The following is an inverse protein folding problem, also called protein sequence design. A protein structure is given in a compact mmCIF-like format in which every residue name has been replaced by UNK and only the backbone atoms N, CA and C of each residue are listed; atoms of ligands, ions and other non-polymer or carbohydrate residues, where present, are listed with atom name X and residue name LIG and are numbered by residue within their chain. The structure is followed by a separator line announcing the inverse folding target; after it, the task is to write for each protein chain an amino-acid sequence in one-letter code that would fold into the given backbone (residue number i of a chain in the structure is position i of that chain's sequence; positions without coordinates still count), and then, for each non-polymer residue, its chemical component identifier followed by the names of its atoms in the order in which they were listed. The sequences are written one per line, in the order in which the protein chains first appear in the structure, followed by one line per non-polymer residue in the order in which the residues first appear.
data_IF_807037495778
#
_entry.id   IF_807037495778
#
_cell.length_a   1.000
_cell.length_b   1.000
_cell.length_c   1.000
_cell.angle_alpha   90.00
_cell.angle_beta   90.00
_cell.angle_gamma   90.00
#
_symmetry.space_group_name_H-M   'P 1'
#
loop_
_entity.id
_entity.type
_entity.pdbx_description
1 polymer ?
#
# COMPACT_ATOMS: atom_id res chain seq x y z
N UNK A 1 -28.34 -12.34 11.62
CA UNK A 1 -26.67 -12.30 11.17
C UNK A 1 -26.12 -13.52 11.37
N UNK A 2 -25.99 -14.33 10.16
CA UNK A 2 -25.50 -15.68 10.48
C UNK A 2 -24.34 -15.41 11.12
N UNK A 3 -23.18 -16.08 12.33
CA UNK A 3 -22.48 -16.37 12.45
C UNK A 3 -21.75 -16.53 11.54
N UNK A 4 -20.21 -15.31 11.55
CA UNK A 4 -18.89 -15.57 10.47
C UNK A 4 -18.78 -17.25 10.29
N UNK A 5 -18.68 -18.30 9.76
CA UNK A 5 -18.12 -19.80 9.69
C UNK A 5 -16.56 -19.22 10.01
N UNK A 6 -15.97 -20.03 11.50
CA UNK A 6 -15.00 -19.54 11.98
C UNK A 6 -13.97 -20.57 10.81
N UNK A 7 -14.27 -21.57 10.34
CA UNK A 7 -13.52 -22.34 9.46
C UNK A 7 -13.40 -21.70 8.01
N UNK A 8 -13.99 -20.93 7.63
CA UNK A 8 -14.25 -20.08 6.75
C UNK A 8 -12.60 -18.97 6.29
N UNK A 9 -12.91 -18.25 7.87
CA UNK A 9 -11.85 -17.65 8.22
C UNK A 9 -10.45 -17.88 8.53
N UNK A 10 -10.30 -19.08 8.99
CA UNK A 10 -9.21 -19.95 8.85
C UNK A 10 -8.42 -19.87 7.43
N UNK A 11 -9.39 -20.46 6.90
CA UNK A 11 -9.03 -20.92 5.18
C UNK A 11 -8.91 -19.51 4.60
N UNK A 12 -9.50 -18.50 5.01
CA UNK A 12 -9.10 -17.16 4.40
C UNK A 12 -7.75 -16.27 4.97
N UNK A 13 -7.77 -16.64 6.22
CA UNK A 13 -6.31 -15.97 7.04
C UNK A 13 -5.10 -17.03 5.99
N UNK A 14 -4.99 -18.21 5.91
CA UNK A 14 -4.32 -18.79 5.28
C UNK A 14 -3.53 -18.62 3.96
N UNK A 15 -4.73 -18.17 3.39
CA UNK A 15 -4.57 -17.97 1.78
C UNK A 15 -4.04 -16.24 1.38
N UNK A 16 -4.27 -15.61 2.66
CA UNK A 16 -3.74 -14.33 2.57
C UNK A 16 -2.32 -14.44 3.68
N UNK A 17 -2.19 -15.11 4.13
CA UNK A 17 -0.74 -15.39 4.65
C UNK A 17 0.40 -15.87 3.73
N UNK A 18 -0.14 -16.89 2.75
CA UNK A 18 0.61 -17.77 1.50
C UNK A 18 1.06 -16.04 0.42
N UNK A 19 -0.39 -15.85 -0.08
CA UNK A 19 -0.27 -14.68 -0.63
C UNK A 19 0.56 -13.56 -0.19
N UNK A 20 0.80 -13.30 0.97
CA UNK A 20 1.43 -12.31 2.01
C UNK A 20 2.98 -12.70 1.81
N UNK A 21 3.39 -13.71 1.95
CA UNK A 21 4.84 -14.27 2.06
C UNK A 21 5.25 -14.31 0.68
N UNK A 22 4.63 -13.91 -0.67
CA UNK A 22 5.44 -14.04 -1.93
C UNK A 22 5.30 -12.74 -2.17
N UNK A 23 4.49 -11.84 -1.68
CA UNK A 23 4.59 -10.51 -1.69
C UNK A 23 5.92 -9.85 -0.71
N UNK A 24 5.98 -10.23 0.12
CA UNK A 24 7.43 -10.76 0.93
C UNK A 24 8.34 -11.35 -0.23
N UNK A 25 8.46 -12.20 -0.68
CA UNK A 25 9.35 -12.67 -1.48
C UNK A 25 9.67 -12.05 -2.88
N UNK A 26 8.88 -11.19 -2.75
CA UNK A 26 8.73 -10.27 -4.52
C UNK A 26 9.63 -9.13 -4.40
N UNK A 27 9.60 -8.64 -2.94
CA UNK A 27 10.58 -7.57 -2.49
C UNK A 27 12.12 -7.66 -2.69
N UNK A 28 12.84 -9.11 -2.89
CA UNK A 28 13.88 -9.56 -2.97
C UNK A 28 14.43 -9.81 -3.99
N UNK A 29 15.56 -9.85 -4.83
CA UNK A 29 15.87 -10.64 -6.70
C UNK A 29 15.82 -11.72 -6.73
N UNK A 30 14.32 -12.47 -6.63
CA UNK A 30 14.19 -13.60 -7.67
C UNK A 30 14.35 -14.94 -7.25
N UNK A 31 15.86 -15.09 -5.87
CA UNK A 31 16.29 -16.13 -5.90
C UNK A 31 16.23 -16.80 -5.28
N UNK A 32 15.09 -16.82 -4.00
CA UNK A 32 14.39 -17.41 -2.73
C UNK A 32 13.23 -18.21 -3.10
N UNK A 33 13.35 -19.33 -2.57
CA UNK A 33 11.98 -20.25 -2.26
C UNK A 33 11.01 -19.97 -1.37
N UNK A 34 11.63 -19.60 -0.37
CA UNK A 34 10.40 -19.15 0.80
C UNK A 34 11.39 -18.18 1.90
N UNK A 35 10.55 -17.71 2.60
CA UNK A 35 10.94 -16.47 3.65
C UNK A 35 11.77 -17.51 4.86
N UNK A 36 11.67 -18.50 4.53
CA UNK A 36 12.44 -19.22 5.65
C UNK A 36 13.77 -19.78 5.29
N UNK A 37 14.23 -19.52 4.03
CA UNK A 37 15.45 -19.65 2.94
C UNK A 37 16.03 -18.23 3.34
N UNK A 38 15.31 -17.20 3.12
CA UNK A 38 15.87 -15.98 3.18
C UNK A 38 16.07 -15.87 5.17
N UNK A 39 15.74 -16.09 6.02
CA UNK A 39 16.12 -16.08 7.56
C UNK A 39 16.92 -17.24 7.40
N UNK A 40 17.43 -18.52 6.93
CA UNK A 40 18.58 -18.62 6.97
C UNK A 40 20.12 -18.58 7.15
N UNK A 41 19.56 -17.28 5.52
CA UNK A 41 20.79 -16.51 5.63
C UNK A 41 20.71 -15.19 6.10
N UNK A 42 20.26 -14.74 6.82
CA UNK A 42 20.56 -13.69 7.26
C UNK A 42 20.11 -13.86 8.97
N UNK A 43 21.60 -12.61 9.42
CA UNK A 43 21.39 -12.80 10.92
C UNK A 43 20.97 -11.25 11.41
N UNK A 44 21.04 -10.40 10.44
CA UNK A 44 20.92 -8.88 10.89
C UNK A 44 19.64 -8.33 10.06
N UNK A 45 19.27 -7.02 10.50
CA UNK A 45 18.94 -6.14 9.49
C UNK A 45 19.42 -5.57 8.04
N UNK A 46 20.77 -5.84 8.34
CA UNK A 46 21.98 -5.25 7.19
C UNK A 46 22.15 -6.27 6.45
N UNK A 47 21.78 -7.72 6.80
CA UNK A 47 21.61 -8.74 6.00
C UNK A 47 20.84 -8.90 5.18
N UNK A 48 19.66 -8.67 5.35
CA UNK A 48 18.26 -8.71 4.73
C UNK A 48 18.51 -7.36 4.25
N UNK A 49 18.85 -5.95 4.29
CA UNK A 49 18.55 -4.66 3.57
C UNK A 49 19.80 -4.83 2.05
N UNK A 50 20.94 -5.61 2.77
CA UNK A 50 21.85 -5.81 1.36
C UNK A 50 21.24 -7.09 0.27
N UNK A 51 20.33 -7.02 0.62
CA UNK A 51 19.23 -8.60 0.03
C UNK A 51 18.18 -8.24 -0.75
N UNK A 52 17.42 -6.98 -0.17
CA UNK A 52 16.18 -6.42 -0.69
C UNK A 52 16.93 -5.56 -2.04
N UNK A 53 15.73 -5.97 -2.92
CA UNK A 53 16.05 -5.35 -4.12
C UNK A 53 16.28 -3.38 -4.05
N UNK A 54 17.04 -2.63 -4.61
CA UNK A 54 17.15 -1.01 -4.02
C UNK A 54 15.87 -0.72 -4.31
N UNK A 55 14.75 -0.82 -5.03
CA UNK A 55 13.88 -0.32 -5.57
C UNK A 55 12.78 -0.56 -4.28
N UNK A 56 12.72 -1.32 -4.14
CA UNK A 56 12.03 -1.91 -3.01
C UNK A 56 12.25 -1.62 -1.80
N UNK A 57 13.62 -1.68 -1.77
CA UNK A 57 14.28 -0.82 0.08
C UNK A 57 13.62 0.23 0.27
N UNK A 58 13.62 1.65 -1.14
CA UNK A 58 13.59 2.90 -0.51
C UNK A 58 12.06 2.75 -0.31
N UNK A 59 10.95 1.38 -0.82
CA UNK A 59 9.67 1.66 -1.27
C UNK A 59 9.00 0.89 0.23
N UNK A 60 10.04 0.57 1.36
CA UNK A 60 9.52 0.21 2.77
C UNK A 60 9.75 1.32 3.50
N UNK A 61 8.50 1.30 4.19
CA UNK A 61 8.09 2.36 4.91
C UNK A 61 7.03 1.59 6.31
N UNK A 62 7.29 2.22 7.77
CA UNK A 62 6.69 1.43 8.93
C UNK A 62 5.68 2.72 9.51
N UNK A 63 6.84 3.87 9.55
CA UNK A 63 6.05 4.41 10.82
C UNK A 63 5.52 5.90 9.44
N UNK A 64 6.71 6.52 8.93
CA UNK A 64 6.44 7.42 8.22
C UNK A 64 7.11 7.66 6.56
N UNK A 65 6.83 8.38 5.78
CA UNK A 65 7.34 8.82 4.80
C UNK A 65 8.96 9.06 4.59
N UNK A 66 9.80 9.39 5.46
CA UNK A 66 10.28 9.78 5.73
C UNK A 66 11.53 8.20 6.13
N UNK A 67 10.66 7.77 6.51
CA UNK A 67 11.04 6.12 6.70
C UNK A 67 12.18 5.98 5.34
N UNK A 68 11.32 6.37 4.40
CA UNK A 68 12.54 6.05 2.92
C UNK A 68 13.54 6.09 2.88
N UNK A 69 14.35 6.89 3.58
CA UNK A 69 15.73 7.61 3.69
C UNK A 69 16.30 7.18 4.59
N UNK A 70 15.67 6.36 5.61
CA UNK A 70 16.82 5.39 6.72
C UNK A 70 16.77 3.98 6.48
N UNK A 71 18.14 3.69 7.05
CA UNK A 71 18.55 2.01 6.86
C UNK A 71 17.62 1.34 7.39
N UNK A 72 17.30 -0.24 7.40
CA UNK A 72 16.16 -0.51 7.66
C UNK A 72 16.20 -1.03 8.87
N UNK A 73 16.98 -1.21 9.93
CA UNK A 73 17.17 -1.35 11.18
C UNK A 73 16.87 -0.34 11.55
N UNK A 74 16.79 1.02 11.55
CA UNK A 74 16.17 2.17 11.91
C UNK A 74 14.70 2.26 11.36
N UNK A 75 13.96 1.75 10.57
CA UNK A 75 12.68 1.77 10.22
C UNK A 75 11.87 0.67 10.92
N UNK A 76 12.48 -0.11 11.03
CA UNK A 76 12.47 -1.19 12.09
C UNK A 76 12.06 -0.51 13.66
N UNK A 77 13.15 -0.72 14.43
CA UNK A 77 13.43 0.33 15.46
C UNK A 77 12.43 0.88 15.86
N UNK A 78 11.69 2.22 15.03
CA UNK A 78 10.82 3.93 14.93
C UNK A 78 9.54 3.17 15.06
N UNK A 79 9.10 1.89 13.98
CA UNK A 79 7.97 1.01 13.87
C UNK A 79 7.98 0.82 15.78
N UNK A 80 8.74 -0.18 16.11
CA UNK A 80 8.50 -1.31 17.26
C UNK A 80 8.45 -0.02 18.61
N UNK A 81 8.84 0.98 18.26
CA UNK A 81 9.37 2.09 19.19
C UNK A 81 7.88 2.66 19.58
N UNK A 82 6.86 3.36 18.09
CA UNK A 82 5.68 3.48 18.09
C UNK A 82 4.56 2.38 18.59
N UNK A 83 5.00 1.14 18.34
CA UNK A 83 4.00 -0.16 18.74
C UNK A 83 4.09 -0.72 19.99
N UNK A 84 4.18 0.03 21.38
CA UNK A 84 4.92 -1.04 22.72
C UNK A 84 4.39 -1.86 23.12
N UNK A 85 3.22 -2.45 22.39
CA UNK A 85 2.31 -3.22 23.13
C UNK A 85 2.83 -4.56 22.32
N UNK A 86 3.72 -4.36 21.26
CA UNK A 86 3.80 -6.04 20.37
C UNK A 86 5.00 -5.98 20.81
N UNK A 87 6.02 -5.60 22.04
CA UNK A 87 7.13 -6.16 22.56
C UNK A 87 7.16 -7.16 22.89
N UNK A 88 5.74 -7.52 23.89
CA UNK A 88 6.12 -8.87 24.50
C UNK A 88 6.07 -10.00 23.35
N UNK A 89 5.72 -9.57 22.14
CA UNK A 89 5.40 -10.66 21.59
C UNK A 89 6.48 -10.95 20.79
N UNK A 90 7.53 -9.91 20.17
CA UNK A 90 9.07 -10.28 19.95
C UNK A 90 9.81 -10.87 20.56
N UNK A 91 9.56 -10.46 21.66
CA UNK A 91 10.82 -10.96 22.46
C UNK A 91 11.14 -12.53 21.95
N UNK A 92 12.32 -12.60 22.08
CA UNK A 92 13.07 -13.41 21.36
C UNK A 92 13.31 -13.79 19.95
N UNK A 93 12.54 -13.03 19.58
CA UNK A 93 12.50 -12.67 18.26
C UNK A 93 14.07 -12.30 17.53
N UNK A 94 14.85 -13.16 16.26
CA UNK A 94 15.61 -12.07 15.66
C UNK A 94 15.01 -11.19 14.95
N UNK A 95 16.36 -10.45 14.57
CA UNK A 95 15.84 -9.01 13.71
C UNK A 95 15.20 -9.08 12.38
N UNK A 96 15.99 -10.21 11.67
CA UNK A 96 15.08 -10.88 10.46
C UNK A 96 13.83 -11.01 10.43
N UNK A 97 13.40 -11.61 11.59
CA UNK A 97 12.06 -12.75 12.32
C UNK A 97 11.01 -11.01 12.51
N UNK A 98 11.76 -10.21 13.02
CA UNK A 98 11.31 -9.04 13.03
C UNK A 98 10.91 -8.24 12.19
N UNK A 99 11.30 -8.09 10.85
CA UNK A 99 11.64 -7.71 9.73
C UNK A 99 10.33 -8.03 9.24
N UNK A 100 10.39 -9.56 9.16
CA UNK A 100 9.50 -10.54 8.24
C UNK A 100 7.76 -10.22 8.72
N UNK A 101 7.81 -10.19 10.30
CA UNK A 101 6.45 -10.03 10.45
C UNK A 101 6.18 -8.78 10.25
N UNK A 102 6.46 -7.48 10.48
CA UNK A 102 6.33 -5.97 10.52
C UNK A 102 5.53 -6.10 9.00
N UNK A 103 7.01 -6.99 8.19
CA UNK A 103 6.19 -6.61 6.07
C UNK A 103 5.45 -7.42 6.22
N UNK A 104 5.09 -8.62 6.71
CA UNK A 104 4.39 -9.64 6.18
C UNK A 104 2.89 -9.18 6.79
N UNK A 105 2.66 -8.48 7.75
CA UNK A 105 1.23 -8.13 8.29
C UNK A 105 1.11 -6.91 7.58
N UNK A 106 1.49 -5.50 6.97
CA UNK A 106 1.27 -4.64 5.81
C UNK A 106 0.96 -5.25 4.65
N UNK A 107 1.64 -6.08 4.16
CA UNK A 107 1.49 -6.90 3.10
C UNK A 107 -0.04 -7.78 3.01
N UNK A 108 -0.42 -8.57 4.23
CA UNK A 108 -1.52 -9.45 4.34
C UNK A 108 -3.01 -7.98 4.23
N UNK A 109 -2.44 -6.76 4.87
CA UNK A 109 -3.44 -5.34 4.96
C UNK A 109 -3.73 -5.29 3.59
N UNK A 110 -2.60 -5.16 2.73
CA UNK A 110 -2.46 -4.47 1.14
C UNK A 110 -3.20 -5.30 0.40
N UNK A 111 -3.28 -6.75 0.34
CA UNK A 111 -3.92 -7.46 -0.25
C UNK A 111 -5.24 -8.22 0.49
N UNK A 112 -5.63 -7.54 1.52
CA UNK A 112 -6.78 -7.52 2.03
C UNK A 112 -8.14 -6.49 1.21
N UNK A 113 -7.07 -5.53 1.30
CA UNK A 113 -7.84 -4.00 0.65
C UNK A 113 -8.09 -4.63 -1.21
N UNK A 114 -7.23 -5.16 -1.61
CA UNK A 114 -7.09 -5.38 -3.26
C UNK A 114 -8.54 -6.62 -3.26
N UNK A 115 -8.21 -7.56 -2.43
CA UNK A 115 -9.72 -8.69 -2.64
C UNK A 115 -10.84 -8.00 -1.99
N UNK A 116 -10.88 -7.05 -1.32
CA UNK A 116 -12.23 -5.85 -0.78
C UNK A 116 -12.42 -5.38 -1.88
N UNK A 117 -11.47 -4.73 -3.05
CA UNK A 117 -11.87 -4.15 -3.94
C UNK A 117 -12.58 -5.44 -5.38
N UNK A 118 -12.04 -6.01 -5.27
CA UNK A 118 -12.73 -7.17 -6.07
C UNK A 118 -13.99 -7.73 -5.75
N UNK A 119 -13.69 -8.34 -4.86
CA UNK A 119 -15.52 -8.88 -4.41
C UNK A 119 -16.26 -7.89 -4.63
N UNK A 120 -16.10 -6.56 -3.63
CA UNK A 120 -17.50 -5.89 -3.84
C UNK A 120 -17.54 -4.62 -4.86
N UNK A 121 -16.30 -4.61 -5.47
CA UNK A 121 -15.90 -3.78 -6.37
C UNK A 121 -16.46 -2.25 -6.10
N UNK A 122 -15.75 -1.72 -4.85
CA UNK A 122 -16.07 -0.69 -4.01
C UNK A 122 -14.04 -0.48 -3.87
N UNK A 123 -13.69 1.29 -4.10
CA UNK A 123 -12.19 1.61 -4.08
C UNK A 123 -12.26 2.08 -3.28
N UNK A 124 -11.23 1.81 -1.67
CA UNK A 124 -11.28 2.81 -1.10
C UNK A 124 -10.33 3.80 -0.74
N UNK A 125 -10.80 5.25 -0.29
CA UNK A 125 -9.92 6.18 0.16
C UNK A 125 -8.61 5.40 1.04
N UNK A 126 -7.89 5.49 1.05
CA UNK A 126 -6.88 5.47 1.69
C UNK A 126 -6.39 6.54 2.35
N UNK A 127 -6.40 6.97 3.65
CA UNK A 127 -5.83 8.26 3.52
C UNK A 127 -4.41 7.75 4.89
N UNK A 128 -4.27 6.59 4.82
CA UNK A 128 -2.93 6.38 5.96
C UNK A 128 -1.25 5.84 5.24
N UNK A 129 -0.67 6.82 5.22
CA UNK A 129 0.20 6.72 4.04
C UNK A 129 0.96 5.30 3.78
N UNK A 130 1.43 4.90 5.26
CA UNK A 130 1.80 3.16 5.28
C UNK A 130 1.27 2.12 4.63
N UNK A 131 -0.14 1.83 4.94
CA UNK A 131 -1.44 1.56 4.15
C UNK A 131 -1.28 1.81 2.82
N UNK A 132 -1.07 2.95 2.49
CA UNK A 132 -1.04 3.14 1.12
C UNK A 132 0.36 2.65 0.33
N UNK A 133 1.55 2.79 0.65
CA UNK A 133 2.60 2.94 0.40
C UNK A 133 2.63 1.11 0.04
N UNK A 134 1.92 0.18 1.20
CA UNK A 134 2.02 -1.21 0.85
C UNK A 134 1.14 -1.80 -0.54
N UNK A 135 -0.22 -1.17 -0.18
CA UNK A 135 -1.42 -0.78 -1.46
C UNK A 135 -0.38 -0.79 -2.71
N UNK A 136 0.24 0.58 -2.87
CA UNK A 136 1.40 0.71 -4.18
C UNK A 136 2.12 -0.83 -4.56
N UNK A 137 2.79 -1.16 -3.80
CA UNK A 137 3.58 -2.39 -3.75
C UNK A 137 3.09 -3.45 -4.21
N UNK A 138 1.57 -3.84 -3.78
CA UNK A 138 1.03 -4.82 -4.36
C UNK A 138 0.68 -4.85 -5.86
N UNK A 139 0.58 -3.78 -6.33
CA UNK A 139 0.36 -3.21 -7.84
C UNK A 139 1.50 -3.03 -8.31
N UNK A 140 3.16 -2.99 -7.80
CA UNK A 140 4.14 -3.09 -8.69
C UNK A 140 4.35 -4.47 -8.24
N UNK A 141 4.58 -5.67 -7.58
CA UNK A 141 4.65 -6.75 -7.33
C UNK A 141 4.42 -7.58 -8.25
N UNK A 142 2.96 -7.56 -8.77
CA UNK A 142 2.19 -8.43 -10.03
C UNK A 142 1.80 -9.93 -9.37
N UNK A 143 1.54 -9.53 -7.80
CA UNK A 143 0.77 -10.37 -7.44
C UNK A 143 -0.74 -10.65 -7.46
N UNK A 144 -0.97 -9.64 -7.86
CA UNK A 144 -2.61 -9.18 -7.84
C UNK A 144 -2.49 -9.01 -9.56
N UNK A 145 -2.65 -10.32 -10.02
CA UNK A 145 -2.15 -10.02 -11.68
C UNK A 145 -3.42 -9.62 -12.40
N UNK A 146 -4.93 -9.40 -11.36
CA UNK A 146 -6.05 -8.60 -12.03
C UNK A 146 -6.45 -7.13 -11.72
N UNK A 147 -5.28 -6.76 -10.57
CA UNK A 147 -5.36 -5.24 -10.48
C UNK A 147 -5.13 -4.27 -11.48
N UNK A 148 -5.91 -3.87 -12.22
CA UNK A 148 -5.49 -2.93 -13.65
C UNK A 148 -5.01 -1.90 -13.35
N UNK A 149 -4.52 -1.31 -13.87
CA UNK A 149 -3.91 0.18 -14.04
C UNK A 149 -5.39 1.35 -13.53
N UNK A 150 -6.49 0.96 -14.21
CA UNK A 150 -7.67 1.68 -13.73
C UNK A 150 -7.70 1.60 -12.21
N UNK A 151 -8.01 0.14 -12.19
CA UNK A 151 -7.99 0.39 -10.30
C UNK A 151 -7.89 0.56 -9.62
N UNK A 152 -6.13 0.83 -9.42
CA UNK A 152 -4.91 1.31 -9.10
C UNK A 152 -5.30 3.05 -9.13
N UNK A 153 -5.41 3.43 -10.23
CA UNK A 153 -5.89 5.16 -10.45
C UNK A 153 -6.76 5.18 -9.28
N UNK A 154 -7.52 4.84 -9.38
CA UNK A 154 -9.00 4.75 -8.62
C UNK A 154 -8.88 5.14 -7.23
N UNK A 155 -7.35 4.89 -6.36
CA UNK A 155 -6.92 4.11 -5.26
C UNK A 155 -6.31 5.43 -5.05
N UNK A 156 -5.36 5.65 -6.02
CA UNK A 156 -3.72 6.75 -6.47
C UNK A 156 -4.33 8.50 -6.15
N UNK A 157 -5.67 8.31 -7.34
CA UNK A 157 -5.60 9.94 -7.42
C UNK A 157 -5.93 10.29 -6.18
N UNK A 158 -7.14 9.49 -5.53
CA UNK A 158 -7.73 10.48 -4.21
C UNK A 158 -6.64 10.54 -3.00
N UNK A 159 -5.67 9.34 -2.77
CA UNK A 159 -4.38 9.67 -1.88
C UNK A 159 -3.59 10.48 -2.51
N UNK A 160 -4.09 10.98 -3.83
CA UNK A 160 -2.30 12.36 -3.93
C UNK A 160 -3.57 13.55 -4.01
N UNK A 161 -4.55 13.79 -4.05
CA UNK A 161 -5.80 15.00 -3.93
C UNK A 161 -5.64 15.37 -2.57
N UNK A 162 -6.04 14.35 -1.74
CA UNK A 162 -6.16 15.06 -0.23
C UNK A 162 -4.99 15.22 0.72
N UNK A 163 -3.56 15.27 -0.41
CA UNK A 163 -2.34 15.94 0.60
C UNK A 163 -2.48 16.95 -0.42
N UNK A 164 -2.43 17.34 -1.68
CA UNK A 164 -2.80 18.34 -2.34
C UNK A 164 -3.20 19.43 -2.21
N UNK A 165 -4.90 19.30 -2.21
CA UNK A 165 -5.48 19.89 -2.41
C UNK A 165 -6.62 20.10 -0.91
N UNK A 166 -6.86 21.30 -0.47
CA UNK A 166 -7.62 21.53 1.12
C UNK A 166 -9.43 21.91 0.22
N UNK A 167 -9.91 20.83 0.21
CA UNK A 167 -11.47 20.27 -0.04
C UNK A 167 -12.23 20.68 1.19
N UNK A 168 -11.82 21.28 2.06
CA UNK A 168 -12.57 22.10 3.05
C UNK A 168 -12.80 23.64 2.82
N UNK A 169 -12.50 24.45 1.53
CA UNK A 169 -12.48 25.49 1.08
C UNK A 169 -14.23 25.51 0.10
N UNK A 170 -14.22 24.02 -0.24
CA UNK A 170 -15.57 24.22 -0.93
C UNK A 170 -16.47 23.93 0.02
N UNK A 171 -17.97 24.37 -0.42
CA UNK A 171 -19.12 24.23 0.10
C UNK A 171 -19.74 22.70 -0.23
N UNK A 172 -20.05 21.74 0.91
CA UNK A 172 -20.36 20.65 0.86
C UNK A 172 -21.19 20.30 -0.25
N UNK A 173 -22.26 21.12 -0.80
CA UNK A 173 -23.31 20.78 -1.81
C UNK A 173 -22.31 20.90 -3.37
N UNK A 174 -21.65 22.12 -3.14
CA UNK A 174 -20.38 21.71 -4.32
C UNK A 174 -19.53 21.10 -4.87
N UNK A 175 -19.52 20.57 -3.89
CA UNK A 175 -18.41 19.30 -3.40
C UNK A 175 -19.52 18.01 -4.06
N UNK A 176 -20.37 17.64 -3.52
CA UNK A 176 -20.80 16.71 -4.30
C UNK A 176 -21.57 16.82 -5.51
N UNK A 177 -22.06 17.77 -5.67
CA UNK A 177 -22.78 18.10 -7.04
C UNK A 177 -21.69 17.93 -8.03
N UNK A 178 -20.42 18.74 -7.87
CA UNK A 178 -19.49 18.88 -9.18
C UNK A 178 -18.32 17.75 -8.94
N UNK A 179 -17.91 17.26 -7.66
CA UNK A 179 -16.38 16.67 -7.69
C UNK A 179 -16.84 15.11 -7.35
N UNK A 180 -17.65 14.84 -6.55
CA UNK A 180 -17.98 13.87 -5.43
C UNK A 180 -18.98 12.87 -7.11
N UNK A 181 -18.95 11.65 -6.17
CA UNK A 181 -19.80 10.37 -6.97
C UNK A 181 -18.84 9.75 -7.91
N UNK A 182 -17.35 10.29 -7.75
CA UNK A 182 -16.58 10.06 -8.73
C UNK A 182 -16.53 10.76 -9.81
N UNK A 183 -17.10 11.91 -9.82
CA UNK A 183 -17.14 13.13 -11.20
C UNK A 183 -16.08 12.95 -11.54
N UNK A 184 -15.04 14.21 -10.74
CA UNK A 184 -13.51 14.39 -10.74
C UNK A 184 -12.86 12.97 -10.80
N UNK A 185 -12.93 12.43 -10.61
CA UNK A 185 -12.11 10.89 -10.50
C UNK A 185 -12.04 10.24 -11.76
N UNK A 186 -12.91 10.44 -12.51
CA UNK A 186 -13.46 9.50 -13.80
C UNK A 186 -13.08 10.70 -15.06
N UNK A 187 -13.61 12.00 -14.21
CA UNK A 187 -12.64 12.89 -15.59
C UNK A 187 -11.25 12.77 -15.51
N UNK A 188 -10.64 12.82 -14.41
CA UNK A 188 -9.05 12.94 -14.60
C UNK A 188 -8.40 11.22 -14.99
N UNK A 189 -9.09 10.36 -14.76
CA UNK A 189 -8.85 8.67 -15.36
C UNK A 189 -9.13 9.00 -16.69
N UNK A 190 -10.44 9.65 -17.41
CA UNK A 190 -10.25 9.49 -18.60
C UNK A 190 -9.23 10.52 -19.38
N UNK A 191 -8.96 11.81 -19.02
CA UNK A 191 -8.27 12.45 -19.38
C UNK A 191 -6.31 11.85 -19.44
N UNK A 192 -6.11 11.19 -18.84
CA UNK A 192 -4.59 10.59 -18.68
C UNK A 192 -4.84 9.80 -19.85
N UNK A 193 -5.97 8.30 -19.91
CA UNK A 193 -6.27 7.91 -20.68
C UNK A 193 -5.76 8.44 -22.65
N UNK A 194 -6.31 9.59 -22.53
CA UNK A 194 -6.56 10.21 -24.06
C UNK A 194 -4.97 10.88 -24.19
N UNK A 195 -4.53 11.01 -23.23
CA UNK A 195 -2.72 11.32 -22.88
C UNK A 195 -1.84 10.28 -23.29
N UNK A 196 -2.21 8.88 -23.14
CA UNK A 196 -1.43 7.86 -23.04
C UNK A 196 -0.90 7.63 -21.90
N UNK A 197 -1.54 8.63 -20.67
CA UNK A 197 -0.75 8.30 -19.72
C UNK A 197 -1.08 7.77 -18.82
N UNK A 198 -0.57 6.22 -18.71
CA UNK A 198 -0.90 5.14 -17.87
C UNK A 198 -0.80 5.20 -16.27
N UNK A 199 0.98 5.71 -15.75
CA UNK A 199 1.36 6.39 -14.33
C UNK A 199 1.20 7.89 -14.22
N UNK A 200 0.37 8.44 -14.05
CA UNK A 200 0.22 10.19 -13.60
C UNK A 200 1.45 10.65 -12.59
N UNK A 201 2.49 11.20 -13.05
CA UNK A 201 3.19 11.94 -11.32
C UNK A 201 1.81 12.53 -10.65
N UNK A 202 2.53 12.85 -9.10
CA UNK A 202 1.64 13.59 -8.43
C UNK A 202 1.13 14.77 -9.02
N UNK A 203 2.28 15.70 -9.43
CA UNK A 203 1.97 17.26 -10.01
C UNK A 203 1.03 17.18 -11.24
N UNK A 204 1.61 16.19 -12.12
CA UNK A 204 0.28 15.84 -13.11
C UNK A 204 -0.79 15.66 -12.37
N UNK A 205 -1.25 15.23 -11.85
CA UNK A 205 -2.75 14.97 -11.33
C UNK A 205 -3.04 16.20 -10.02
N UNK A 206 -2.41 16.81 -9.51
CA UNK A 206 -2.50 17.81 -8.94
C UNK A 206 -3.32 19.01 -10.01
N UNK A 207 -2.24 19.30 -11.16
CA UNK A 207 -2.59 20.33 -12.36
C UNK A 207 -4.12 20.04 -12.61
N UNK A 208 -4.07 18.78 -13.14
CA UNK A 208 -4.95 18.40 -14.30
C UNK A 208 -6.46 18.90 -13.38
N UNK A 209 -6.49 18.22 -11.35
CA UNK A 209 -7.77 18.60 -10.77
C UNK A 209 -7.67 20.19 -11.16
N UNK A 210 -6.60 20.66 -10.42
CA UNK A 210 -7.09 22.07 -10.16
C UNK A 210 -7.55 22.93 -12.11
N UNK A 211 -7.27 22.01 -13.15
CA UNK A 211 -7.85 22.98 -14.41
C UNK A 211 -8.98 22.52 -14.29
N UNK A 212 -9.37 21.13 -13.55
CA UNK A 212 -10.87 20.91 -13.28
C UNK A 212 -12.06 21.31 -12.73
N UNK A 213 -11.51 21.54 -11.45
CA UNK A 213 -12.18 22.61 -10.66
C UNK A 213 -12.27 24.32 -10.59
N UNK A 214 -11.05 24.80 -11.69
CA UNK A 214 -11.58 26.05 -12.25
C UNK A 214 -12.29 26.24 -13.30
N UNK A 215 -12.82 24.95 -14.02
CA UNK A 215 -14.03 24.98 -14.91
C UNK A 215 -15.20 25.06 -14.48
N UNK A 216 -15.40 24.88 -12.74
CA UNK A 216 -16.51 24.28 -12.14
C UNK A 216 -16.72 26.42 -11.46
N UNK A 217 -16.03 26.69 -11.51
CA UNK A 217 -16.07 28.30 -11.11
C UNK A 217 -16.95 29.56 -11.85
#
# INVERSE_FOLDING_TARGET
MEPINTLDLKQYYSILSDAAENMVLALFDNNYSSVDAIMEECCSYEDVDRRLMPKMRDRLVYDSLEDSRLPLRDKCLQYLANNKKILSIIDGLSEPQIFFMITNQYCMQALGIGNLMKTYNVYPFIRNDITFQFFSLLFYSNIMSDLSSEEYLKVYIPYVLQKAIDFSVFEYHNMNEKMGGGKMLNYLIKDFEKENIEFPMPNEIVKKAKEYINQLA
#
